data_IF_624916282346
#
_entry.id   IF_624916282346
#
_cell.length_a   1.000
_cell.length_b   1.000
_cell.length_c   1.000
_cell.angle_alpha   90.00
_cell.angle_beta   90.00
_cell.angle_gamma   90.00
#
_symmetry.space_group_name_H-M   'P 1'
#
loop_
_entity.id
_entity.type
_entity.pdbx_description
1 polymer ?
#
# COMPACT_ATOMS: atom_id res chain seq x y z
N UNK A 1 -28.32 -18.27 -87.60
CA UNK A 1 -28.02 -18.12 -85.87
C UNK A 1 -29.88 -17.66 -85.81
N UNK A 2 -30.28 -18.44 -85.08
CA UNK A 2 -31.47 -18.24 -84.13
C UNK A 2 -31.69 -17.71 -82.96
N UNK A 3 -32.44 -16.87 -82.28
CA UNK A 3 -32.83 -17.12 -80.63
C UNK A 3 -31.81 -15.94 -80.13
N UNK A 4 -32.38 -15.23 -79.39
CA UNK A 4 -34.13 -14.74 -79.27
C UNK A 4 -34.72 -14.28 -77.56
N UNK A 5 -35.71 -13.64 -77.73
CA UNK A 5 -36.65 -13.29 -76.35
C UNK A 5 -35.95 -12.37 -76.07
N UNK A 6 -36.38 -11.34 -74.82
CA UNK A 6 -37.98 -10.74 -74.45
C UNK A 6 -37.99 -9.47 -74.10
N UNK A 7 -39.36 -9.32 -74.27
CA UNK A 7 -40.00 -7.89 -73.63
C UNK A 7 -40.43 -7.83 -72.04
N UNK A 8 -39.72 -7.19 -71.31
CA UNK A 8 -40.68 -6.74 -69.84
C UNK A 8 -40.83 -4.82 -70.09
N UNK A 9 -41.99 -5.31 -68.86
CA UNK A 9 -43.09 -4.24 -68.68
C UNK A 9 -42.31 -3.21 -67.63
N UNK A 10 -42.72 -1.64 -67.94
CA UNK A 10 -42.38 -0.86 -66.78
C UNK A 10 -43.66 -0.63 -65.83
N UNK A 11 -43.23 -0.60 -64.74
CA UNK A 11 -44.62 -0.22 -64.00
C UNK A 11 -43.95 1.23 -63.12
N UNK A 12 -44.22 2.59 -62.66
CA UNK A 12 -44.18 3.53 -62.20
C UNK A 12 -44.15 3.55 -60.88
N UNK A 13 -43.16 3.78 -59.78
CA UNK A 13 -43.75 3.87 -58.52
C UNK A 13 -43.38 5.24 -57.92
N UNK A 14 -43.74 6.34 -57.55
CA UNK A 14 -44.42 7.57 -56.69
C UNK A 14 -43.17 7.13 -55.30
N UNK A 15 -42.16 7.96 -55.23
CA UNK A 15 -41.28 8.24 -54.34
C UNK A 15 -41.78 9.23 -53.53
N UNK A 16 -42.09 9.60 -52.49
CA UNK A 16 -41.86 10.47 -51.42
C UNK A 16 -41.02 10.34 -50.69
N UNK A 17 -40.11 12.06 -50.54
CA UNK A 17 -39.20 11.87 -49.74
C UNK A 17 -39.67 12.01 -48.41
N UNK A 18 -38.16 11.31 -47.22
CA UNK A 18 -38.61 10.34 -45.97
C UNK A 18 -38.35 11.94 -44.75
N UNK A 19 -38.80 11.92 -43.91
CA UNK A 19 -39.12 12.80 -42.59
C UNK A 19 -37.12 13.14 -42.70
N UNK A 20 -36.83 14.07 -42.43
CA UNK A 20 -35.46 14.78 -41.70
C UNK A 20 -35.79 14.31 -40.29
N UNK A 21 -34.85 13.35 -39.98
CA UNK A 21 -34.73 12.85 -38.21
C UNK A 21 -33.73 14.49 -37.43
N UNK A 22 -34.64 14.62 -36.58
CA UNK A 22 -33.78 15.83 -35.96
C UNK A 22 -32.73 14.99 -34.89
N UNK A 23 -31.60 15.51 -35.49
CA UNK A 23 -30.05 15.15 -34.60
C UNK A 23 -30.24 15.55 -33.27
N UNK A 24 -30.15 15.21 -32.35
CA UNK A 24 -29.89 15.34 -31.05
C UNK A 24 -28.67 15.20 -30.76
N UNK A 25 -28.80 16.87 -30.81
CA UNK A 25 -26.80 17.54 -30.11
C UNK A 25 -26.82 16.67 -29.10
N UNK A 26 -25.89 16.51 -28.36
CA UNK A 26 -24.81 15.59 -27.63
C UNK A 26 -24.88 16.88 -26.40
N UNK A 27 -25.97 17.06 -25.37
CA UNK A 27 -25.58 17.60 -24.26
C UNK A 27 -24.26 17.65 -23.29
N UNK A 28 -23.15 18.36 -23.67
CA UNK A 28 -22.15 18.34 -23.32
C UNK A 28 -22.79 19.40 -21.86
N UNK A 29 -22.05 18.15 -20.98
CA UNK A 29 -22.17 17.97 -19.44
C UNK A 29 -21.63 19.56 -18.93
N UNK A 30 -22.52 20.19 -18.12
CA UNK A 30 -22.45 21.68 -17.64
C UNK A 30 -21.13 21.17 -16.84
N UNK A 31 -20.11 22.23 -16.90
CA UNK A 31 -18.84 21.75 -16.32
C UNK A 31 -18.81 22.55 -14.89
N UNK A 32 -19.60 23.14 -14.41
CA UNK A 32 -19.72 23.73 -13.21
C UNK A 32 -20.42 22.28 -12.57
N UNK A 33 -20.67 21.40 -13.33
CA UNK A 33 -21.39 20.10 -12.50
C UNK A 33 -20.38 18.89 -12.26
N UNK A 34 -19.51 18.75 -12.98
CA UNK A 34 -17.97 18.40 -12.91
C UNK A 34 -17.08 18.66 -12.08
N UNK A 35 -16.92 20.11 -11.91
CA UNK A 35 -15.82 20.24 -10.66
C UNK A 35 -16.77 20.22 -9.52
N UNK A 36 -17.86 20.55 -9.16
CA UNK A 36 -18.56 20.31 -8.03
C UNK A 36 -18.83 19.15 -7.58
N UNK A 37 -18.47 17.67 -8.65
CA UNK A 37 -18.46 16.68 -8.34
C UNK A 37 -16.93 15.86 -7.18
N UNK A 38 -15.69 16.78 -8.37
CA UNK A 38 -14.74 16.24 -8.38
C UNK A 38 -14.21 17.04 -6.81
N UNK A 39 -14.65 18.03 -6.62
CA UNK A 39 -14.53 19.04 -5.29
C UNK A 39 -15.15 17.84 -4.21
N UNK A 40 -16.15 17.71 -3.90
CA UNK A 40 -16.91 16.21 -2.75
C UNK A 40 -16.19 15.20 -2.96
N UNK A 41 -15.59 14.39 -4.22
CA UNK A 41 -14.51 13.46 -4.18
C UNK A 41 -13.10 13.54 -3.85
N UNK A 42 -12.89 14.78 -3.55
CA UNK A 42 -11.56 15.19 -2.74
C UNK A 42 -11.84 15.25 -1.45
N UNK A 43 -12.58 15.79 -1.18
CA UNK A 43 -13.14 15.77 0.35
C UNK A 43 -13.59 14.82 0.97
N UNK A 44 -14.14 13.85 0.38
CA UNK A 44 -14.33 12.76 0.94
C UNK A 44 -12.54 11.71 1.14
N UNK A 45 -11.95 12.04 -0.01
CA UNK A 45 -10.36 10.93 -0.16
C UNK A 45 -9.45 11.64 1.51
N UNK A 46 -9.92 13.00 1.59
CA UNK A 46 -9.44 14.10 2.51
C UNK A 46 -9.75 12.82 3.84
N UNK A 47 -10.75 13.05 4.09
CA UNK A 47 -11.28 12.19 5.58
C UNK A 47 -11.52 11.09 5.70
N UNK A 48 -11.24 10.16 4.52
CA UNK A 48 -10.48 9.05 4.99
C UNK A 48 -9.14 8.85 4.44
N UNK A 49 -8.38 9.48 4.32
CA UNK A 49 -6.82 9.22 4.64
C UNK A 49 -6.57 9.96 5.72
N UNK A 50 -7.13 10.86 6.86
CA UNK A 50 -7.34 11.51 8.17
C UNK A 50 -7.78 10.76 9.03
N UNK A 51 -8.57 9.62 8.57
CA UNK A 51 -9.18 8.47 9.44
C UNK A 51 -8.07 7.04 9.47
N UNK A 52 -7.54 7.02 8.38
CA UNK A 52 -6.76 6.06 8.47
C UNK A 52 -4.87 6.77 9.17
N UNK A 53 -4.75 7.77 8.52
CA UNK A 53 -3.72 8.32 9.91
C UNK A 53 -3.76 8.58 11.12
N UNK A 54 -5.38 8.50 11.61
CA UNK A 54 -5.67 8.18 13.04
C UNK A 54 -5.20 7.22 13.58
N UNK A 55 -6.01 5.73 12.86
CA UNK A 55 -5.43 4.90 13.59
C UNK A 55 -4.52 4.21 13.43
N UNK A 56 -3.17 5.13 12.42
CA UNK A 56 -1.76 4.58 12.01
C UNK A 56 -1.49 5.61 13.78
N UNK A 57 -1.79 6.85 13.92
CA UNK A 57 -1.21 7.32 15.00
C UNK A 57 -1.63 6.51 16.21
N UNK A 58 -2.78 5.99 16.83
CA UNK A 58 -3.48 5.59 17.53
C UNK A 58 -2.35 3.75 17.44
N UNK A 59 -2.62 3.07 16.92
CA UNK A 59 -1.47 2.18 16.57
C UNK A 59 -0.06 2.18 17.61
N UNK A 60 0.60 3.36 16.91
CA UNK A 60 1.88 3.69 17.74
C UNK A 60 2.11 3.69 18.73
N UNK A 61 1.55 5.00 19.33
CA UNK A 61 1.26 5.53 20.56
C UNK A 61 0.31 6.54 21.12
N UNK A 62 -0.43 7.33 20.22
CA UNK A 62 -1.22 8.27 20.35
C UNK A 62 -2.28 7.33 21.04
N UNK A 63 -3.15 8.74 21.52
CA UNK A 63 -4.77 8.22 22.33
C UNK A 63 -5.29 7.89 20.96
N UNK A 64 -6.49 7.24 21.48
CA UNK A 64 -7.54 6.56 20.14
C UNK A 64 -8.12 7.66 19.59
N UNK A 65 -8.16 9.23 20.31
CA UNK A 65 -8.82 10.09 19.60
C UNK A 65 -7.53 11.15 19.15
N UNK A 66 -6.93 10.90 18.31
CA UNK A 66 -5.64 11.92 18.34
C UNK A 66 -6.27 13.48 17.58
N UNK A 67 -5.46 14.73 18.69
CA UNK A 67 -5.81 15.97 18.60
C UNK A 67 -6.02 16.14 16.96
N UNK A 68 -6.93 16.03 16.19
CA UNK A 68 -6.86 16.52 14.73
C UNK A 68 -5.67 17.39 14.46
N UNK A 69 -5.79 18.97 14.91
CA UNK A 69 -4.57 19.67 14.18
C UNK A 69 -3.40 18.79 14.00
N UNK A 70 -3.41 17.52 15.12
CA UNK A 70 -2.13 16.89 14.88
C UNK A 70 -1.86 15.89 13.68
N UNK A 71 -3.56 15.35 13.59
CA UNK A 71 -3.23 15.03 12.32
C UNK A 71 -3.31 15.18 11.20
N UNK A 72 -4.02 16.46 10.82
CA UNK A 72 -3.91 17.54 9.82
C UNK A 72 -2.38 17.42 9.38
N UNK A 73 -2.04 18.08 10.12
CA UNK A 73 -0.32 17.75 10.42
C UNK A 73 0.66 16.97 9.85
N UNK A 74 0.65 16.00 10.72
CA UNK A 74 0.76 14.48 9.50
C UNK A 74 0.86 14.22 8.48
N UNK A 75 -0.71 14.43 8.40
CA UNK A 75 -0.99 13.63 7.07
C UNK A 75 -0.50 14.94 5.84
N UNK A 76 -0.51 15.97 6.14
CA UNK A 76 0.16 17.17 5.05
C UNK A 76 1.77 16.47 5.16
N UNK A 77 2.31 16.71 6.35
CA UNK A 77 4.26 16.44 6.41
C UNK A 77 4.39 15.20 5.48
N UNK A 78 3.39 14.30 5.90
CA UNK A 78 3.71 12.70 5.05
C UNK A 78 3.24 12.74 3.37
N UNK A 79 2.06 14.29 3.21
CA UNK A 79 2.14 13.94 1.82
C UNK A 79 3.31 14.87 0.89
N UNK A 80 3.62 15.79 1.85
CA UNK A 80 4.89 16.43 1.40
C UNK A 80 6.41 15.75 1.49
N UNK A 81 6.70 15.03 2.42
CA UNK A 81 7.63 13.93 1.79
C UNK A 81 7.93 12.82 1.38
N UNK A 82 6.46 12.37 0.43
CA UNK A 82 6.25 11.06 -0.35
C UNK A 82 6.67 11.78 -1.31
N UNK A 83 5.96 13.67 -1.87
CA UNK A 83 6.34 14.10 -3.07
C UNK A 83 7.73 14.53 -3.60
N UNK A 84 8.53 15.13 -2.68
CA UNK A 84 9.87 15.12 -2.53
C UNK A 84 10.79 13.99 -2.66
N UNK A 85 10.47 12.97 -2.50
CA UNK A 85 10.93 11.52 -2.63
C UNK A 85 10.61 11.21 -3.92
N UNK A 86 9.61 11.59 -4.77
CA UNK A 86 9.42 11.02 -5.91
C UNK A 86 9.71 11.92 -7.02
N UNK A 87 9.71 13.22 -6.61
CA UNK A 87 10.23 14.19 -7.51
C UNK A 87 11.98 13.92 -7.76
N UNK A 88 12.38 13.38 -6.62
CA UNK A 88 13.80 13.37 -6.92
C UNK A 88 14.25 11.90 -7.45
N UNK A 89 13.46 10.63 -7.60
CA UNK A 89 13.65 9.53 -8.58
C UNK A 89 12.88 9.90 -9.53
N UNK A 90 12.13 10.84 -9.91
CA UNK A 90 11.80 11.17 -11.45
C UNK A 90 12.47 12.36 -12.03
N UNK A 91 13.52 12.86 -11.15
CA UNK A 91 14.34 13.67 -11.94
C UNK A 91 15.75 12.86 -12.75
N UNK A 92 15.97 11.40 -11.59
CA UNK A 92 16.88 10.57 -11.90
C UNK A 92 16.17 9.78 -13.20
N UNK A 93 15.41 9.71 -13.41
CA UNK A 93 14.28 8.92 -14.46
C UNK A 93 14.55 9.38 -15.70
N UNK A 94 14.10 11.30 -15.26
CA UNK A 94 14.36 11.73 -16.13
C UNK A 94 16.31 11.87 -17.27
N UNK A 95 16.87 11.88 -16.64
CA UNK A 95 18.13 11.92 -16.55
C UNK A 95 18.90 11.10 -17.66
N UNK A 96 17.99 9.78 -16.98
CA UNK A 96 18.35 8.52 -18.11
C UNK A 96 17.18 8.43 -19.38
N UNK A 97 16.64 9.67 -19.64
CA UNK A 97 15.77 9.38 -20.66
C UNK A 97 14.37 8.69 -20.59
N UNK A 98 14.13 8.68 -19.44
CA UNK A 98 12.64 8.12 -19.06
C UNK A 98 11.68 9.05 -18.77
N UNK A 99 10.29 9.08 -18.54
CA UNK A 99 9.11 9.30 -18.19
C UNK A 99 8.69 9.02 -17.27
N UNK A 100 9.43 7.80 -16.87
CA UNK A 100 8.21 6.57 -15.63
C UNK A 100 9.51 5.96 -14.70
N UNK A 101 9.37 6.74 -13.59
CA UNK A 101 9.83 6.34 -12.49
C UNK A 101 9.77 4.47 -12.33
N UNK A 102 11.16 4.18 -11.78
CA UNK A 102 11.08 2.80 -11.51
C UNK A 102 11.36 2.70 -10.32
N UNK A 103 11.77 1.42 -9.88
CA UNK A 103 11.73 0.60 -8.01
C UNK A 103 13.28 1.14 -7.96
N UNK A 104 14.65 1.16 -8.93
CA UNK A 104 15.99 1.32 -9.22
C UNK A 104 16.02 2.91 -8.72
N UNK A 105 15.40 3.78 -9.16
CA UNK A 105 15.11 5.01 -9.38
C UNK A 105 14.68 5.77 -8.23
N UNK A 106 13.64 5.28 -6.96
CA UNK A 106 13.26 5.41 -6.10
C UNK A 106 14.51 4.91 -4.70
N UNK A 107 14.89 3.60 -5.10
CA UNK A 107 15.61 2.84 -3.85
C UNK A 107 17.11 3.57 -4.22
N UNK A 108 17.61 3.97 -4.96
CA UNK A 108 18.81 4.62 -5.17
C UNK A 108 19.32 5.64 -4.07
N UNK A 109 17.64 6.27 -3.45
CA UNK A 109 17.76 6.98 -2.57
C UNK A 109 17.74 6.76 -0.91
N UNK A 110 17.83 5.38 -1.10
CA UNK A 110 18.13 4.55 0.31
C UNK A 110 19.02 3.82 0.53
N UNK A 111 19.76 3.86 -1.04
CA UNK A 111 20.76 3.55 -0.55
C UNK A 111 21.93 2.76 0.44
N UNK A 112 21.84 4.25 1.47
CA UNK A 112 22.48 4.81 2.37
C UNK A 112 21.65 4.54 3.74
N UNK A 113 20.04 3.78 3.61
CA UNK A 113 19.35 3.94 4.90
C UNK A 113 18.69 2.00 4.70
N UNK A 114 19.73 1.29 4.60
CA UNK A 114 19.58 0.25 4.87
C UNK A 114 18.40 -0.67 5.39
N UNK A 115 18.11 0.20 6.58
CA UNK A 115 17.48 -0.46 7.64
C UNK A 115 15.88 -0.05 7.30
N UNK A 116 16.13 1.33 6.20
CA UNK A 116 14.38 1.24 6.24
C UNK A 116 13.97 0.56 5.08
N UNK A 117 15.15 -0.53 3.90
CA UNK A 117 14.98 -1.39 2.81
C UNK A 117 14.64 -2.37 3.42
N UNK A 118 15.52 -2.79 5.05
CA UNK A 118 15.26 -3.79 5.23
C UNK A 118 14.10 -4.47 5.69
N UNK A 119 13.08 -3.28 6.57
CA UNK A 119 11.81 -3.17 7.07
C UNK A 119 10.75 -3.39 5.99
N UNK A 120 11.22 -2.10 5.09
CA UNK A 120 10.02 -2.50 3.71
C UNK A 120 10.21 -4.17 2.88
N UNK A 121 11.83 -4.87 3.24
CA UNK A 121 11.34 -6.72 2.56
C UNK A 121 10.76 -7.31 3.69
N UNK A 122 11.04 -6.91 4.95
CA UNK A 122 10.49 -7.64 6.11
C UNK A 122 8.74 -7.61 5.91
N UNK A 123 8.22 -6.37 5.53
CA UNK A 123 7.02 -6.15 5.64
C UNK A 123 6.18 -7.00 4.33
N UNK A 124 7.29 -7.14 2.97
CA UNK A 124 6.92 -7.30 2.03
C UNK A 124 6.81 -9.24 2.01
N UNK A 125 7.62 -9.54 2.68
CA UNK A 125 7.82 -10.78 2.92
C UNK A 125 6.50 -11.21 3.75
N UNK A 126 6.55 -10.94 5.12
CA UNK A 126 5.21 -10.89 5.90
C UNK A 126 4.14 -11.36 4.66
N UNK A 127 3.48 -9.94 4.13
CA UNK A 127 2.64 -9.93 3.50
C UNK A 127 2.11 -11.01 2.38
N UNK A 128 3.35 -11.61 1.78
CA UNK A 128 3.59 -12.72 0.76
C UNK A 128 2.88 -13.77 1.46
N UNK A 129 3.56 -14.49 2.51
CA UNK A 129 3.19 -15.36 3.42
C UNK A 129 2.17 -15.42 3.95
N UNK A 130 1.06 -14.40 4.51
CA UNK A 130 -0.10 -13.87 4.37
C UNK A 130 -1.07 -14.39 3.43
N UNK A 131 -0.47 -14.15 2.17
CA UNK A 131 -1.22 -13.80 1.34
C UNK A 131 -1.20 -15.57 0.31
N UNK A 132 -0.35 -16.39 0.42
CA UNK A 132 0.31 -17.25 0.62
C UNK A 132 -0.59 -18.24 1.30
N UNK A 133 -0.70 -18.26 2.77
CA UNK A 133 -1.90 -19.08 3.46
C UNK A 133 -2.72 -19.31 3.01
N UNK A 134 -3.27 -17.99 3.07
CA UNK A 134 -4.93 -17.54 3.07
C UNK A 134 -5.47 -17.93 1.63
N UNK A 135 -4.61 -18.68 0.51
CA UNK A 135 -4.94 -19.31 -0.47
C UNK A 135 -5.14 -20.97 -0.35
N UNK A 136 -3.97 -21.53 -0.17
CA UNK A 136 -3.93 -22.60 1.08
C UNK A 136 -5.91 -23.26 1.34
N UNK A 137 -6.04 -22.02 2.60
CA UNK A 137 -7.08 -22.49 3.68
C UNK A 137 -8.13 -22.11 2.42
N UNK A 138 -8.28 -21.70 1.71
CA UNK A 138 -9.73 -22.00 0.30
C UNK A 138 -9.43 -23.11 -0.09
N UNK A 139 -8.53 -23.22 -1.14
CA UNK A 139 -8.83 -24.50 -1.75
C UNK A 139 -8.80 -25.49 -1.37
N UNK A 140 -8.69 -25.49 0.49
CA UNK A 140 -9.02 -26.93 0.60
C UNK A 140 -10.57 -26.82 1.56
N UNK A 141 -10.49 -25.70 1.66
CA UNK A 141 -12.58 -25.42 1.73
C UNK A 141 -13.40 -25.61 0.65
N UNK A 142 -12.63 -25.72 -0.57
CA UNK A 142 -13.51 -25.85 -1.71
C UNK A 142 -13.33 -27.68 -2.00
N UNK A 143 -12.54 -27.88 -1.73
CA UNK A 143 -12.08 -29.37 -1.95
C UNK A 143 -12.98 -30.27 -1.15
N UNK A 144 -13.36 -29.87 0.08
CA UNK A 144 -14.31 -30.09 0.98
C UNK A 144 -15.97 -30.37 0.71
N UNK A 145 -16.23 -29.14 -0.10
CA UNK A 145 -17.50 -29.73 -0.82
C UNK A 145 -18.12 -30.44 -2.15
N UNK A 146 -16.74 -31.08 -2.82
CA UNK A 146 -16.94 -31.95 -3.94
C UNK A 146 -16.89 -33.23 -3.42
N UNK A 147 -16.83 -33.73 -2.24
CA UNK A 147 -16.64 -35.11 -1.57
C UNK A 147 -17.69 -35.51 -1.51
N UNK A 148 -19.46 -34.99 -1.04
CA UNK A 148 -20.62 -35.11 -0.49
C UNK A 148 -21.70 -35.58 -1.84
N UNK A 149 -20.82 -36.54 -2.48
CA UNK A 149 -21.79 -36.46 -3.88
C UNK A 149 -21.64 -37.93 -4.73
N UNK A 150 -22.37 -39.04 -3.73
CA UNK A 150 -22.68 -40.06 -4.25
C UNK A 150 -21.88 -41.25 -5.23
N UNK A 151 -21.78 -42.68 -4.68
CA UNK A 151 -20.83 -43.49 -4.91
C UNK A 151 -21.57 -43.92 -6.31
N UNK A 152 -20.34 -43.72 -7.48
CA UNK A 152 -20.87 -44.35 -8.41
C UNK A 152 -19.81 -45.64 -8.53
N UNK A 153 -20.78 -46.88 -8.89
CA UNK A 153 -20.47 -48.48 -8.58
C UNK A 153 -19.48 -48.15 -10.44
N UNK A 154 -17.99 -48.98 -10.04
CA UNK A 154 -17.22 -49.29 -11.03
C UNK A 154 -17.46 -49.80 -12.06
N UNK A 155 -16.72 -49.67 -13.54
CA UNK A 155 -16.29 -50.22 -15.18
C UNK A 155 -14.79 -50.12 -15.02
N UNK A 156 -14.09 -50.82 -14.52
CA UNK A 156 -12.87 -51.65 -14.78
C UNK A 156 -12.53 -50.93 -16.68
N UNK A 157 -11.74 -50.51 -16.83
CA UNK A 157 -10.70 -50.83 -18.10
C UNK A 157 -9.23 -50.18 -17.76
N UNK A 158 -8.67 -51.15 -18.39
CA UNK A 158 -7.41 -51.69 -18.31
C UNK A 158 -6.03 -50.58 -19.42
N UNK A 159 -5.47 -49.79 -18.93
CA UNK A 159 -4.23 -49.66 -19.71
C UNK A 159 -3.27 -48.91 -19.71
N UNK A 160 -1.97 -48.70 -19.24
CA UNK A 160 -1.01 -48.22 -19.64
C UNK A 160 -0.09 -47.46 -18.54
N UNK A 161 1.20 -48.58 -18.13
CA UNK A 161 1.94 -47.90 -17.83
C UNK A 161 2.92 -46.45 -18.27
N UNK A 162 2.99 -45.96 -16.87
CA UNK A 162 4.49 -44.95 -16.32
C UNK A 162 4.72 -44.79 -15.99
N UNK A 163 6.35 -44.93 -15.32
CA UNK A 163 6.85 -44.56 -14.06
C UNK A 163 7.50 -42.97 -13.76
N UNK A 164 7.34 -42.55 -12.76
CA UNK A 164 7.50 -41.56 -12.09
C UNK A 164 7.45 -41.62 -10.66
N UNK A 165 8.83 -42.04 -9.87
CA UNK A 165 9.31 -41.54 -8.71
C UNK A 165 8.43 -40.81 -7.59
N UNK A 166 8.49 -41.68 -6.51
CA UNK A 166 8.29 -40.88 -5.26
C UNK A 166 9.83 -40.70 -4.94
N UNK A 167 9.84 -39.33 -4.74
CA UNK A 167 10.98 -38.86 -3.71
C UNK A 167 10.17 -38.59 -2.63
N UNK A 168 10.83 -38.49 -1.42
CA UNK A 168 10.23 -38.26 0.09
C UNK A 168 10.93 -36.99 0.06
N UNK A 169 10.11 -36.39 -0.48
CA UNK A 169 10.36 -34.73 0.36
C UNK A 169 9.88 -34.66 1.79
N UNK A 170 10.74 -34.88 2.62
CA UNK A 170 11.14 -34.55 3.91
C UNK A 170 10.87 -33.00 4.20
N UNK A 171 9.06 -32.86 4.88
CA UNK A 171 8.97 -31.90 4.91
C UNK A 171 9.36 -31.07 5.72
N UNK A 172 9.97 -29.85 5.40
CA UNK A 172 10.88 -28.83 5.73
C UNK A 172 9.90 -27.73 6.07
N UNK A 173 10.44 -26.73 6.94
CA UNK A 173 9.61 -25.76 7.14
C UNK A 173 9.14 -24.66 5.68
N UNK A 174 8.14 -25.15 4.98
CA UNK A 174 7.13 -24.37 4.02
C UNK A 174 8.08 -23.53 3.51
N UNK A 175 9.39 -23.61 2.39
CA UNK A 175 9.38 -22.68 1.86
C UNK A 175 8.96 -22.26 0.54
N UNK A 176 7.95 -21.30 0.71
CA UNK A 176 7.17 -21.26 -0.40
C UNK A 176 7.51 -20.29 -1.13
N UNK A 177 8.36 -20.18 -2.45
CA UNK A 177 9.03 -19.64 -3.04
C UNK A 177 8.22 -18.69 -3.87
N UNK A 178 8.48 -17.79 -3.91
CA UNK A 178 7.37 -16.44 -4.55
C UNK A 178 7.40 -16.44 -5.48
N UNK A 179 6.31 -16.30 -6.55
CA UNK A 179 6.74 -15.97 -7.65
C UNK A 179 7.36 -14.66 -8.47
N UNK A 180 7.82 -15.13 -9.68
CA UNK A 180 8.53 -13.87 -10.25
C UNK A 180 8.06 -12.43 -10.79
N UNK A 181 6.32 -12.74 -10.35
CA UNK A 181 5.30 -11.16 -10.50
C UNK A 181 4.86 -10.81 -9.23
N UNK A 182 5.97 -11.84 -8.13
CA UNK A 182 5.31 -11.23 -6.44
C UNK A 182 6.00 -9.92 -6.50
N UNK A 183 5.35 -9.00 -5.47
CA UNK A 183 6.22 -7.51 -5.30
C UNK A 183 7.16 -8.01 -4.10
N UNK A 184 7.20 -8.89 -3.35
CA UNK A 184 8.36 -9.56 -2.82
C UNK A 184 9.57 -9.70 -3.64
N UNK A 185 9.61 -10.67 -4.88
CA UNK A 185 10.06 -10.78 -5.51
C UNK A 185 11.01 -9.79 -6.27
N UNK A 186 10.07 -8.56 -6.72
CA UNK A 186 10.19 -7.40 -7.30
C UNK A 186 11.10 -6.35 -6.44
N UNK A 187 10.87 -6.31 -5.04
CA UNK A 187 11.26 -5.80 -4.55
C UNK A 187 13.04 -6.28 -3.75
N UNK A 188 13.29 -7.74 -4.20
CA UNK A 188 14.59 -8.25 -3.88
C UNK A 188 15.31 -8.07 -4.84
N UNK A 189 15.26 -8.19 -6.35
CA UNK A 189 15.62 -8.06 -7.57
C UNK A 189 15.91 -6.29 -7.76
N UNK A 190 14.74 -5.09 -7.48
CA UNK A 190 15.24 -3.78 -7.48
C UNK A 190 16.57 -3.79 -6.18
N UNK A 191 16.42 -4.35 -5.09
CA UNK A 191 17.58 -3.69 -4.34
C UNK A 191 18.88 -4.39 -4.31
N UNK A 192 18.80 -5.44 -5.19
CA UNK A 192 19.91 -6.61 -5.73
C UNK A 192 20.71 -5.78 -6.90
N UNK A 193 19.62 -5.08 -7.57
CA UNK A 193 20.55 -4.15 -8.91
C UNK A 193 21.13 -3.04 -8.36
N UNK A 194 20.65 -2.73 -7.02
CA UNK A 194 21.50 -1.46 -6.64
C UNK A 194 22.95 -1.93 -6.26
N UNK A 195 23.82 -1.23 -6.82
CA UNK A 195 25.16 -1.70 -7.03
C UNK A 195 25.89 -0.67 -5.22
N UNK A 196 25.59 -1.13 -4.08
CA UNK A 196 25.36 -0.15 -2.92
C UNK A 196 26.57 -1.00 -1.89
N UNK A 197 27.03 -2.14 -2.65
CA UNK A 197 27.58 -2.94 -1.33
C UNK A 197 27.03 -3.89 -0.30
N UNK A 198 26.12 -4.05 -0.38
CA UNK A 198 24.80 -4.88 -0.07
C UNK A 198 23.69 -5.13 -0.93
N UNK A 199 22.72 -6.76 -0.88
CA UNK A 199 22.15 -7.87 -0.93
C UNK A 199 20.88 -7.46 -0.18
N UNK A 200 20.06 -7.75 -1.31
CA UNK A 200 18.38 -8.05 -0.33
C UNK A 200 18.49 -9.07 0.83
N UNK A 201 19.40 -10.34 0.58
CA UNK A 201 19.83 -11.20 1.81
C UNK A 201 20.44 -10.74 2.86
N UNK A 202 21.01 -9.78 2.57
CA UNK A 202 21.71 -8.93 4.03
C UNK A 202 21.18 -8.28 4.74
N UNK A 203 20.09 -7.45 3.79
CA UNK A 203 18.97 -6.96 4.84
C UNK A 203 17.92 -7.97 5.63
N UNK A 204 18.09 -8.95 5.32
CA UNK A 204 16.81 -9.98 5.95
C UNK A 204 17.64 -10.85 6.59
N UNK A 205 18.77 -11.28 6.69
CA UNK A 205 19.72 -12.12 7.36
C UNK A 205 19.40 -11.86 8.56
N UNK A 206 19.06 -12.53 9.82
CA UNK A 206 18.64 -12.40 11.43
C UNK A 206 19.77 -11.74 11.91
N UNK A 207 20.99 -11.57 11.57
CA UNK A 207 22.03 -10.77 12.39
C UNK A 207 21.98 -9.10 12.06
N UNK A 208 21.18 -9.08 10.95
CA UNK A 208 20.61 -7.44 10.86
C UNK A 208 19.50 -6.94 11.17
N UNK A 209 20.07 -6.51 12.40
CA UNK A 209 18.89 -6.04 13.95
C UNK A 209 18.82 -4.84 13.61
N UNK A 210 17.46 -4.50 13.67
CA UNK A 210 16.90 -3.01 13.94
C UNK A 210 16.38 -2.77 15.38
N UNK A 211 17.54 -1.81 15.48
CA UNK A 211 17.28 -1.76 17.36
C UNK A 211 16.26 -0.66 17.08
N UNK A 212 15.69 0.21 16.74
CA UNK A 212 14.69 0.94 16.83
C UNK A 212 13.82 0.66 16.52
N UNK A 213 13.20 -0.51 14.87
CA UNK A 213 12.26 -1.25 15.16
C UNK A 213 11.61 -2.23 16.47
N UNK A 214 12.77 -3.15 17.03
CA UNK A 214 12.47 -3.60 17.75
C UNK A 214 12.41 -2.83 19.45
N UNK A 215 13.05 -1.81 19.54
CA UNK A 215 12.28 -1.05 20.80
C UNK A 215 11.50 -0.66 20.82
N UNK A 216 10.83 -0.29 19.51
CA UNK A 216 9.32 -0.07 18.80
C UNK A 216 8.37 -0.79 19.53
N UNK A 217 8.56 -2.61 18.69
CA UNK A 217 8.00 -3.15 18.87
C UNK A 217 7.35 -3.76 20.67
N UNK A 218 8.61 -3.49 21.30
CA UNK A 218 8.61 -4.12 22.70
C UNK A 218 7.75 -2.74 23.30
N UNK A 219 7.85 -1.63 22.94
CA UNK A 219 6.93 -0.47 23.34
C UNK A 219 5.69 -0.75 23.56
N UNK A 220 5.47 -1.41 21.58
CA UNK A 220 4.13 -1.47 21.68
C UNK A 220 3.14 -2.63 22.33
N UNK A 221 3.95 -3.80 22.27
CA UNK A 221 4.31 -4.78 23.51
C UNK A 221 3.42 -4.76 24.69
N UNK A 222 4.61 -4.08 25.29
CA UNK A 222 3.86 -3.44 26.99
C UNK A 222 2.80 -2.47 27.14
N UNK A 223 2.39 -1.82 26.13
CA UNK A 223 0.66 -1.15 25.93
C UNK A 223 0.03 -2.03 25.92
N UNK A 224 -0.13 -3.08 24.62
CA UNK A 224 -0.98 -4.02 24.71
C UNK A 224 -1.25 -4.88 25.97
N UNK A 225 -0.35 -4.84 26.62
CA UNK A 225 -0.71 -5.44 27.61
C UNK A 225 -1.68 -4.94 29.22
N UNK A 226 -1.69 -3.51 28.69
CA UNK A 226 -3.01 -2.77 29.59
C UNK A 226 -3.55 -2.40 29.15
N UNK A 227 -4.31 -2.56 27.71
CA UNK A 227 -5.60 -2.27 27.13
C UNK A 227 -6.41 -3.36 27.50
N UNK A 228 -7.63 -2.18 27.98
CA UNK A 228 -9.06 -3.40 28.14
C UNK A 228 -9.43 -3.69 26.52
N UNK A 229 -10.42 -4.72 26.69
CA UNK A 229 -10.99 -5.47 25.96
C UNK A 229 -11.32 -4.65 24.60
N UNK A 230 -12.02 -3.90 24.91
CA UNK A 230 -13.35 -3.24 24.02
C UNK A 230 -12.09 -2.30 23.31
N UNK A 231 -10.84 -1.68 24.22
CA UNK A 231 -9.56 -0.85 23.24
C UNK A 231 -8.72 -1.66 22.42
N UNK A 232 -8.59 -2.96 22.89
CA UNK A 232 -7.70 -3.96 22.08
C UNK A 232 -8.38 -4.24 21.16
N UNK A 233 -9.62 -4.49 20.95
CA UNK A 233 -9.78 -4.52 19.57
C UNK A 233 -9.71 -3.51 18.46
N UNK A 234 -10.07 -2.10 18.91
CA UNK A 234 -9.78 -0.71 17.61
C UNK A 234 -8.40 -0.95 17.84
N UNK A 235 -7.83 -1.37 18.88
CA UNK A 235 -6.02 -1.21 18.42
C UNK A 235 -5.50 -2.02 17.34
N UNK A 236 -5.98 -3.45 17.49
CA UNK A 236 -5.68 -4.71 16.50
C UNK A 236 -6.15 -4.22 14.68
N UNK A 237 -7.30 -3.89 14.55
CA UNK A 237 -7.84 -3.38 13.49
C UNK A 237 -7.18 -1.75 13.56
N UNK A 238 -6.57 -0.95 14.54
CA UNK A 238 -5.72 0.14 13.90
C UNK A 238 -4.41 -0.17 13.45
N UNK A 239 -3.94 -1.35 13.90
CA UNK A 239 -2.33 -2.12 13.66
C UNK A 239 -2.23 -2.37 12.08
N UNK A 240 -3.21 -2.98 11.26
CA UNK A 240 -3.67 -3.33 9.99
C UNK A 240 -3.57 -2.27 9.65
N UNK A 241 -4.22 -0.56 9.53
CA UNK A 241 -4.64 0.52 8.75
C UNK A 241 -3.52 0.54 7.75
N UNK A 242 -3.60 1.04 6.76
CA UNK A 242 -2.53 1.35 5.80
C UNK A 242 -3.41 2.38 4.34
N UNK A 243 -2.75 2.91 4.02
CA UNK A 243 -3.57 4.20 3.13
C UNK A 243 -3.50 3.59 1.83
N UNK A 244 -3.23 2.12 1.37
CA UNK A 244 -3.81 1.14 -0.01
C UNK A 244 -4.07 0.48 0.59
N UNK A 245 -5.42 -0.18 0.90
CA UNK A 245 -5.75 -1.82 1.05
C UNK A 245 -4.89 -2.82 0.20
N UNK A 246 -4.46 -3.50 0.46
CA UNK A 246 -3.58 -5.15 -0.18
C UNK A 246 -5.03 -6.03 -0.38
N UNK A 247 -6.09 -6.17 0.47
CA UNK A 247 -7.14 -7.13 0.12
C UNK A 247 -7.80 -6.17 -1.17
N UNK A 248 -7.80 -7.20 -2.21
CA UNK A 248 -8.59 -6.75 -3.43
C UNK A 248 -8.50 -5.32 -3.77
N UNK A 249 -8.61 -4.94 -4.85
CA UNK A 249 -8.45 -3.76 -5.47
C UNK A 249 -9.86 -2.76 -5.18
N UNK A 250 -10.10 -2.80 -4.08
CA UNK A 250 -10.93 -1.65 -3.36
C UNK A 250 -10.96 -0.61 -4.76
N UNK A 251 -12.56 -0.52 -4.78
CA UNK A 251 -13.11 0.86 -5.57
C UNK A 251 -13.59 1.58 -4.55
N UNK A 252 -13.60 3.03 -4.45
CA UNK A 252 -14.06 4.24 -4.07
C UNK A 252 -14.49 5.10 -5.23
N UNK A 253 -15.98 5.24 -5.54
CA UNK A 253 -16.22 5.81 -6.30
C UNK A 253 -16.21 5.03 -7.89
N UNK A 254 -15.97 3.82 -8.21
CA UNK A 254 -15.35 2.97 -9.32
C UNK A 254 -14.22 2.87 -9.59
N UNK A 255 -12.84 4.24 -8.72
CA UNK A 255 -11.79 4.76 -8.95
C UNK A 255 -10.82 3.64 -7.97
N UNK A 256 -10.00 3.08 -8.01
CA UNK A 256 -9.23 2.29 -7.68
C UNK A 256 -8.84 3.06 -6.36
N UNK A 257 -8.35 2.53 -5.05
CA UNK A 257 -7.77 3.43 -4.19
C UNK A 257 -6.54 3.69 -4.35
N UNK A 258 -5.72 2.63 -5.20
CA UNK A 258 -4.14 3.29 -5.17
C UNK A 258 -4.49 4.45 -5.91
N UNK A 259 -5.04 4.27 -6.74
CA UNK A 259 -4.63 5.60 -8.01
C UNK A 259 -5.39 6.93 -7.36
N UNK A 260 -6.90 6.44 -6.35
CA UNK A 260 -6.73 8.00 -5.77
C UNK A 260 -5.58 8.53 -4.84
N UNK A 261 -5.05 7.44 -3.89
CA UNK A 261 -3.85 8.26 -3.33
C UNK A 261 -3.02 8.62 -3.84
N UNK A 262 -2.61 7.89 -4.53
CA UNK A 262 -1.43 8.88 -5.79
C UNK A 262 -1.95 9.98 -6.31
N UNK A 263 -2.93 9.61 -6.77
CA UNK A 263 -3.79 11.35 -7.42
C UNK A 263 -3.84 12.60 -6.04
N UNK A 264 -4.63 11.84 -5.06
CA UNK A 264 -4.29 12.83 -4.06
C UNK A 264 -2.92 12.87 -3.53
N UNK A 265 -1.87 12.48 -3.70
CA UNK A 265 -0.12 12.84 -3.35
C UNK A 265 -0.24 14.08 -4.51
N UNK A 266 -0.95 14.16 -5.28
CA UNK A 266 -0.66 15.06 -6.46
C UNK A 266 0.54 14.46 -7.83
N UNK A 267 0.41 12.92 -7.54
CA UNK A 267 1.74 12.46 -8.54
C UNK A 267 1.24 12.07 -9.48
N UNK A 268 2.27 11.46 -10.98
CA UNK A 268 1.37 11.05 -11.47
C UNK A 268 1.07 9.43 -11.61
N UNK A 269 0.81 8.86 -12.71
CA UNK A 269 -0.06 7.21 -12.27
C UNK A 269 1.14 6.60 -12.24
N UNK A 270 1.06 5.79 -10.98
CA UNK A 270 2.66 4.70 -10.75
C UNK A 270 1.81 3.19 -11.12
N UNK A 271 2.65 2.25 -11.11
CA UNK A 271 2.79 0.96 -11.19
C UNK A 271 2.24 0.17 -9.74
N UNK A 272 1.48 -0.99 -9.44
CA UNK A 272 1.11 -1.43 -8.47
C UNK A 272 2.07 -1.96 -7.52
N UNK A 273 3.31 -1.67 -7.48
CA UNK A 273 4.61 -2.24 -6.95
C UNK A 273 4.96 -1.31 -6.39
N UNK A 274 5.10 0.18 -7.15
CA UNK A 274 5.44 1.35 -6.60
C UNK A 274 4.16 2.27 -5.82
N UNK A 275 2.78 2.11 -6.44
CA UNK A 275 1.97 1.92 -5.47
C UNK A 275 1.91 1.57 -3.87
N UNK A 276 2.47 0.38 -4.06
CA UNK A 276 2.53 -0.22 -2.74
C UNK A 276 3.81 0.22 -2.11
N UNK A 277 4.79 0.43 -2.73
CA UNK A 277 6.36 1.33 -1.38
C UNK A 277 5.96 2.41 -1.37
N UNK A 278 5.00 3.33 -2.21
CA UNK A 278 4.63 4.49 -1.65
C UNK A 278 3.38 4.41 -0.53
N UNK A 279 2.47 3.82 -0.47
CA UNK A 279 1.41 3.50 0.53
C UNK A 279 2.37 2.83 1.64
N UNK A 280 3.51 2.21 2.00
CA UNK A 280 4.21 1.80 2.89
C UNK A 280 5.04 2.92 3.40
N UNK A 281 5.86 3.58 3.11
CA UNK A 281 6.67 4.69 3.20
C UNK A 281 5.70 5.49 3.56
N UNK A 282 4.37 5.73 3.65
CA UNK A 282 3.71 7.16 3.31
C UNK A 282 3.29 6.54 5.27
N UNK A 283 2.92 5.33 5.49
CA UNK A 283 2.95 4.63 6.96
C UNK A 283 4.06 4.63 7.65
N UNK A 284 5.16 4.20 7.54
CA UNK A 284 6.94 4.46 7.87
C UNK A 284 6.52 5.81 8.30
N UNK A 285 6.38 6.45 7.71
CA UNK A 285 6.74 8.37 7.91
C UNK A 285 6.02 8.50 9.31
N UNK A 286 4.54 8.78 8.97
CA UNK A 286 3.59 9.17 9.97
C UNK A 286 4.01 7.85 11.59
N UNK A 287 4.60 6.64 11.53
CA UNK A 287 4.90 6.09 12.36
C UNK A 287 6.16 6.42 12.95
N UNK A 288 7.16 7.07 12.04
CA UNK A 288 8.11 7.13 12.87
C UNK A 288 7.91 8.26 13.63
N UNK A 289 7.26 9.69 13.29
CA UNK A 289 7.43 10.68 13.65
C UNK A 289 6.20 10.57 15.16
N UNK A 290 5.39 9.76 15.01
CA UNK A 290 4.42 9.69 16.02
C UNK A 290 5.33 8.63 17.09
N UNK A 291 6.00 7.47 16.95
CA UNK A 291 7.10 6.77 17.08
C UNK A 291 8.20 7.92 18.39
N UNK A 292 8.91 8.94 18.30
CA UNK A 292 10.03 10.16 18.28
C UNK A 292 8.81 10.80 19.31
N UNK A 293 7.08 11.45 18.80
CA UNK A 293 6.80 12.10 19.93
C UNK A 293 6.19 11.56 21.21
N UNK A 294 6.01 10.79 21.35
CA UNK A 294 5.17 8.84 22.21
C UNK A 294 6.95 9.13 22.98
N UNK A 295 8.28 9.11 22.13
CA UNK A 295 9.79 9.21 23.21
C UNK A 295 9.46 10.43 23.73
N UNK A 296 9.38 11.51 22.98
CA UNK A 296 9.48 12.82 23.89
C UNK A 296 8.36 13.01 25.05
N UNK A 297 7.32 12.32 24.57
CA UNK A 297 6.52 12.57 25.84
C UNK A 297 6.51 11.86 27.18
N UNK A 298 7.21 10.12 26.89
CA UNK A 298 7.43 9.73 28.07
C UNK A 298 8.91 10.07 28.80
N UNK A 299 10.01 10.86 28.03
CA UNK A 299 10.89 11.51 28.59
C UNK A 299 10.29 12.67 29.62
N UNK A 300 9.46 13.23 29.48
CA UNK A 300 8.92 14.33 29.86
C UNK A 300 7.92 14.34 31.60
N UNK A 301 7.07 13.26 31.43
CA UNK A 301 7.07 12.48 32.25
C UNK A 301 8.00 11.66 33.27
N UNK A 302 8.61 11.44 32.85
CA UNK A 302 10.23 10.48 34.06
C UNK A 302 10.72 11.84 34.56
N UNK A 303 10.96 12.81 33.88
CA UNK A 303 11.70 14.10 34.27
C UNK A 303 10.88 14.92 35.29
N UNK A 304 9.83 14.80 35.70
CA UNK A 304 8.99 15.46 36.73
C UNK A 304 8.47 16.81 36.46
N UNK A 305 8.79 17.25 35.60
CA UNK A 305 8.43 18.21 34.72
C UNK A 305 6.78 18.85 34.64
N UNK A 306 5.91 17.61 34.93
CA UNK A 306 4.82 17.95 34.42
C UNK A 306 4.02 16.95 35.61
N UNK A 307 3.68 17.61 37.01
CA UNK A 307 3.36 16.89 38.13
C UNK A 307 1.89 16.84 37.99
N UNK A 308 1.08 17.39 37.14
CA UNK A 308 -0.55 17.09 36.96
C UNK A 308 -1.47 17.22 35.93
N UNK A 309 -0.75 15.82 35.51
CA UNK A 309 -1.84 14.85 34.60
C UNK A 309 -2.17 13.78 34.57
N UNK A 310 -3.25 14.06 35.74
CA UNK A 310 -3.77 12.82 35.27
C UNK A 310 -4.53 12.50 34.30
N UNK A 311 -4.74 10.82 34.21
CA UNK A 311 -5.64 10.04 32.62
C UNK A 311 -5.45 10.74 31.44
N UNK A 312 -5.78 12.05 31.11
CA UNK A 312 -5.00 12.82 30.08
C UNK A 312 -3.53 12.68 29.46
N UNK A 313 -2.59 12.38 30.58
CA UNK A 313 -0.99 11.76 30.02
C UNK A 313 -1.13 11.41 29.01
N UNK A 314 -2.69 10.76 28.03
CA UNK A 314 -1.97 9.61 27.23
C UNK A 314 -2.37 10.42 25.67
N UNK A 315 -2.23 11.70 26.04
CA UNK A 315 -2.60 12.21 24.20
C UNK A 315 -1.36 13.20 23.81
N UNK A 316 -0.88 12.71 23.08
CA UNK A 316 0.07 13.99 22.13
C UNK A 316 -0.22 14.79 21.95
N UNK A 317 0.54 16.32 22.15
CA UNK A 317 0.09 17.79 22.18
C UNK A 317 0.85 17.94 20.59
N UNK A 318 0.68 19.18 20.26
CA UNK A 318 1.90 19.56 19.00
C UNK A 318 3.15 19.85 19.11
N UNK A 319 3.12 20.35 20.72
CA UNK A 319 4.59 20.22 20.94
C UNK A 319 5.60 19.20 21.06
N UNK A 320 4.92 17.79 21.08
CA UNK A 320 5.30 16.34 21.04
C UNK A 320 5.85 16.01 19.95
N UNK A 321 5.00 16.62 18.73
CA UNK A 321 5.21 16.45 17.49
C UNK A 321 6.50 17.35 16.70
N UNK A 322 6.35 18.81 17.52
CA UNK A 322 7.47 19.67 17.13
C UNK A 322 8.66 19.16 17.43
N UNK A 323 8.70 18.60 18.85
CA UNK A 323 10.09 18.36 19.76
C UNK A 323 10.89 17.35 18.73
N UNK A 324 9.78 16.31 18.16
CA UNK A 324 10.35 15.15 17.28
C UNK A 324 10.79 14.97 16.00
N UNK A 325 10.37 16.38 15.69
CA UNK A 325 10.65 16.60 14.41
C UNK A 325 12.16 17.62 14.41
N UNK A 326 11.99 18.54 15.69
CA UNK A 326 13.21 18.84 15.85
C UNK A 326 14.26 18.15 16.21
N UNK A 327 14.20 16.69 16.76
CA UNK A 327 15.04 16.22 17.52
C UNK A 327 15.44 14.89 16.08
N UNK A 328 14.84 15.17 15.26
CA UNK A 328 15.24 13.89 14.11
C UNK A 328 16.42 14.91 12.93
N UNK A 329 17.33 14.22 13.20
CA UNK A 329 18.48 15.37 11.99
C UNK A 329 18.29 15.59 10.86
N UNK A 330 17.51 14.39 10.33
CA UNK A 330 16.94 15.03 8.32
C UNK A 330 15.67 15.79 8.12
N UNK A 331 15.56 16.08 9.48
CA UNK A 331 14.08 16.55 9.39
C UNK A 331 14.91 18.43 9.21
N UNK A 332 15.42 18.94 10.51
CA UNK A 332 16.87 19.65 10.80
C UNK A 332 17.56 19.99 9.64
N UNK A 333 18.10 19.06 9.01
CA UNK A 333 19.09 19.70 7.87
C UNK A 333 18.73 19.63 6.54
N UNK A 334 17.27 19.22 6.22
CA UNK A 334 17.25 18.71 4.96
C UNK A 334 15.27 18.65 4.54
N UNK A 335 14.64 18.53 5.82
CA UNK A 335 13.82 18.78 5.97
C UNK A 335 13.07 17.24 5.53
N UNK A 336 13.61 16.16 5.89
CA UNK A 336 13.61 15.23 5.84
C UNK A 336 13.34 14.05 7.00
N UNK A 337 12.25 13.28 7.07
CA UNK A 337 12.23 12.83 8.03
C UNK A 337 12.22 11.37 8.14
N UNK A 338 12.91 10.92 6.41
CA UNK A 338 13.24 9.13 6.71
C UNK A 338 14.85 9.42 6.37
N UNK A 339 15.20 9.93 6.02
CA UNK A 339 16.86 9.92 5.26
C UNK A 339 17.41 10.53 5.41
N UNK A 340 17.72 11.57 6.91
CA UNK A 340 18.30 12.03 7.89
C UNK A 340 18.97 11.58 9.09
N UNK A 341 18.87 9.89 8.89
CA UNK A 341 19.54 8.91 9.70
C UNK A 341 20.64 8.79 9.18
N UNK A 342 21.96 9.73 8.69
CA UNK A 342 23.28 8.93 8.83
C UNK A 342 23.96 9.06 9.98
N UNK A 343 23.84 7.69 10.44
CA UNK A 343 24.41 6.93 11.04
C UNK A 343 25.30 7.80 12.95
N UNK A 344 25.40 6.95 13.80
CA UNK A 344 24.91 6.16 14.85
C UNK A 344 24.46 7.36 15.47
N UNK A 345 23.61 6.90 17.02
CA UNK A 345 23.51 7.31 18.57
C UNK A 345 24.75 6.15 18.93
N UNK A 346 25.69 6.59 18.97
CA UNK A 346 26.76 5.87 20.36
C UNK A 346 25.88 6.27 21.15
#
# INVERSE_FOLDING_TARGET
QMAGRKRQLSETRDESPPPKRRAKTPKTPSTAGVAASTKKEWEETDERLLAITKSIMFAIGDSIEPIECNTRMLLGLMQQQIRLIIDAAMKRANSDGRDAVTLRDLFMHFARHKMVLGRLLHHAKAAHLVFSLSRHTKDEEEEEKEEDGVPHEAEILDHGEEEGSSSDEQVGPLAVRASKSSTYYQLEAAIDSLQGGFRSSDLTDPSFVDLTRQARDRRMATRVKRLREDVYKQFSEARQATYVSRVRQKKFNGILEGALFISWLGLPPLDNVLTYVISWLAKEIVTQVVDDAYMCMLREMSSGTTKRRGAAASRLTVNHYEEALRKNLGWRTKSDVLFGYIAPRE
#
